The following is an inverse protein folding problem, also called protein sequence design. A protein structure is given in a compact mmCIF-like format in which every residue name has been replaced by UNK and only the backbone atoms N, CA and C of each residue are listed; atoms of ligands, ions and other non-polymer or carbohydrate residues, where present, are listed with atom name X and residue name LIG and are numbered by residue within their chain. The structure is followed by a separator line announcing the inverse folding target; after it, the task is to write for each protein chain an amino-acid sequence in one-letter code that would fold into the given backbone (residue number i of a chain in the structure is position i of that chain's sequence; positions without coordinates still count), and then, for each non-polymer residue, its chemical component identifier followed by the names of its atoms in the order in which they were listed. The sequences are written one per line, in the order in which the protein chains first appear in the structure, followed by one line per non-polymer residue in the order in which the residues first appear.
data_IF_749404531629
#
_entry.id   IF_749404531629
#
_cell.length_a   1.000
_cell.length_b   1.000
_cell.length_c   1.000
_cell.angle_alpha   90.00
_cell.angle_beta   90.00
_cell.angle_gamma   90.00
#
_symmetry.space_group_name_H-M   'P 1'
#
loop_
_entity.id
_entity.type
_entity.pdbx_description
1 polymer ?
#
# COMPACT_ATOMS: atom_id res chain seq x y z
N UNK A 1 -46.24 1.31 20.44
CA UNK A 1 -45.47 0.41 20.64
C UNK A 1 -44.44 -0.04 19.09
N UNK A 2 -45.37 0.99 17.84
CA UNK A 2 -44.25 0.52 16.68
C UNK A 2 -43.28 1.18 16.52
N UNK A 3 -43.26 2.51 17.57
CA UNK A 3 -41.59 3.43 17.32
C UNK A 3 -40.22 3.37 18.03
N UNK A 4 -40.35 1.89 18.81
CA UNK A 4 -39.40 1.53 19.18
C UNK A 4 -38.79 0.33 18.76
N UNK A 5 -39.40 -0.52 17.50
CA UNK A 5 -38.45 -1.09 16.83
C UNK A 5 -38.15 -0.77 15.50
N UNK A 6 -38.12 0.54 15.06
CA UNK A 6 -38.04 1.59 14.20
C UNK A 6 -36.38 1.62 14.13
N UNK A 7 -36.25 2.70 15.55
CA UNK A 7 -34.92 2.49 16.22
C UNK A 7 -33.81 1.80 16.28
N UNK A 8 -34.14 0.34 16.27
CA UNK A 8 -32.62 -0.89 16.32
C UNK A 8 -32.62 -0.43 15.22
N UNK A 9 -33.53 -0.51 13.78
CA UNK A 9 -32.63 -1.00 12.62
C UNK A 9 -32.18 0.38 12.03
N UNK A 10 -32.46 1.63 12.69
CA UNK A 10 -31.36 2.20 12.25
C UNK A 10 -29.76 2.44 12.99
N UNK A 11 -29.77 1.84 14.37
CA UNK A 11 -28.38 1.56 14.59
C UNK A 11 -27.65 0.70 13.92
N UNK A 12 -27.99 0.06 13.49
CA UNK A 12 -27.04 -1.26 13.27
C UNK A 12 -26.62 -1.06 11.67
N UNK A 13 -27.26 0.12 11.01
CA UNK A 13 -26.40 0.40 9.90
C UNK A 13 -25.48 1.26 10.01
N UNK A 14 -24.99 1.72 11.11
CA UNK A 14 -24.08 2.59 11.28
C UNK A 14 -22.48 1.96 11.22
N UNK A 15 -22.82 0.60 11.55
CA UNK A 15 -21.71 0.10 12.43
C UNK A 15 -20.63 -1.35 11.14
N UNK A 16 -21.44 -0.63 9.77
CA UNK A 16 -20.42 -1.12 8.95
C UNK A 16 -19.42 -0.02 8.19
N UNK A 17 -18.44 0.97 9.07
CA UNK A 17 -18.02 1.60 8.52
C UNK A 17 -16.59 0.65 9.22
N UNK A 18 -16.71 -0.10 7.77
CA UNK A 18 -14.97 -0.81 7.60
C UNK A 18 -13.93 -0.11 7.69
N UNK A 19 -13.19 -0.59 9.14
CA UNK A 19 -11.48 -0.03 8.60
C UNK A 19 -11.21 0.33 7.19
N UNK A 20 -11.03 1.66 6.30
CA UNK A 20 -10.29 1.80 5.63
C UNK A 20 -9.00 0.82 5.74
N UNK A 21 -8.69 -0.03 5.04
CA UNK A 21 -7.81 -0.31 4.90
C UNK A 21 -7.16 0.42 3.55
N UNK A 22 -5.88 1.04 4.54
CA UNK A 22 -5.29 1.89 3.31
C UNK A 22 -4.23 0.92 1.98
N UNK A 23 -4.85 0.99 1.44
CA UNK A 23 -4.50 0.49 -0.01
C UNK A 23 -3.01 0.61 -0.17
N UNK A 24 -2.02 -0.41 0.02
CA UNK A 24 -0.74 -0.53 -0.39
C UNK A 24 -0.21 0.44 -1.59
N UNK A 25 0.53 1.54 -1.37
CA UNK A 25 1.37 2.16 -2.90
C UNK A 25 2.58 1.93 -3.11
N UNK A 26 2.91 1.72 -4.63
CA UNK A 26 4.27 1.19 -4.76
C UNK A 26 4.49 2.08 -5.91
N UNK A 27 5.84 2.10 -5.37
CA UNK A 27 7.00 2.89 -6.66
C UNK A 27 7.82 2.45 -7.52
N UNK A 28 8.17 2.44 -8.59
CA UNK A 28 9.08 2.30 -9.49
C UNK A 28 10.76 3.03 -8.95
N UNK A 29 11.72 2.25 -9.04
CA UNK A 29 12.74 2.67 -8.30
C UNK A 29 13.18 2.69 -9.84
N UNK A 30 14.48 3.81 -9.93
CA UNK A 30 15.23 3.94 -11.23
C UNK A 30 16.94 4.39 -10.20
N UNK A 31 17.81 3.86 -10.38
CA UNK A 31 19.02 4.32 -9.57
C UNK A 31 19.88 4.56 -11.30
N UNK A 32 20.15 5.60 -11.56
CA UNK A 32 21.25 5.96 -12.51
C UNK A 32 22.95 6.32 -11.95
N UNK A 33 23.75 5.80 -12.55
CA UNK A 33 24.72 6.04 -12.57
C UNK A 33 25.08 7.67 -12.94
N UNK A 34 25.87 8.47 -12.36
CA UNK A 34 26.43 9.60 -12.90
C UNK A 34 27.63 10.02 -12.56
N UNK A 35 28.37 9.08 -11.67
CA UNK A 35 30.09 8.83 -11.81
C UNK A 35 30.83 8.64 -13.00
N UNK A 36 31.27 9.40 -13.62
CA UNK A 36 32.23 9.02 -14.57
C UNK A 36 33.10 7.91 -14.45
N UNK A 37 33.69 7.11 -13.04
CA UNK A 37 34.56 6.71 -12.72
C UNK A 37 33.96 5.13 -12.46
N UNK A 38 32.43 4.96 -12.00
CA UNK A 38 31.77 4.02 -11.75
C UNK A 38 31.70 3.21 -13.17
N UNK A 39 31.78 2.17 -13.25
CA UNK A 39 31.85 1.09 -14.07
C UNK A 39 30.62 0.08 -14.15
N UNK A 40 29.66 0.20 -13.27
CA UNK A 40 27.86 -0.27 -13.54
C UNK A 40 26.94 0.92 -13.77
N UNK A 41 26.26 0.49 -14.52
CA UNK A 41 25.48 1.34 -15.09
C UNK A 41 24.65 1.84 -14.69
N UNK A 42 23.53 1.39 -13.46
CA UNK A 42 22.48 1.72 -12.16
C UNK A 42 22.24 0.31 -12.34
N UNK A 43 20.52 0.89 -11.91
CA UNK A 43 19.58 -0.37 -11.03
C UNK A 43 18.46 -0.16 -11.34
N UNK A 44 17.61 -0.70 -11.00
CA UNK A 44 15.92 -0.91 -10.67
C UNK A 44 15.58 -1.52 -9.74
N UNK A 45 14.30 -1.28 -9.15
CA UNK A 45 13.37 -1.68 -8.33
C UNK A 45 12.34 -1.02 -8.18
N UNK A 46 11.21 -1.25 -6.75
CA UNK A 46 10.37 -1.06 -6.27
C UNK A 46 10.30 -0.56 -4.59
N UNK A 47 9.85 0.29 -4.23
CA UNK A 47 9.25 0.43 -2.62
C UNK A 47 7.72 0.45 -2.79
N UNK A 48 7.14 -0.36 -1.42
CA UNK A 48 5.96 -0.33 -1.21
C UNK A 48 5.75 0.41 -0.18
N UNK A 49 4.58 0.96 0.44
CA UNK A 49 4.11 2.04 1.24
C UNK A 49 2.57 1.03 2.11
N UNK A 50 2.64 1.43 2.84
CA UNK A 50 1.14 1.22 3.96
C UNK A 50 0.24 2.74 3.35
N UNK A 51 -0.72 2.63 2.55
CA UNK A 51 -1.47 3.94 2.20
C UNK A 51 -0.75 4.75 1.26
N UNK A 52 -1.36 6.15 1.26
CA UNK A 52 -0.96 6.78 -0.16
C UNK A 52 -0.19 8.11 0.58
N UNK A 53 0.73 9.16 0.01
CA UNK A 53 1.50 10.02 -0.04
C UNK A 53 0.36 10.66 0.21
N UNK A 54 0.44 12.07 1.23
CA UNK A 54 -0.15 13.35 1.24
C UNK A 54 0.38 14.27 0.44
N UNK A 55 -0.21 15.02 -0.10
CA UNK A 55 0.04 15.95 -1.23
C UNK A 55 0.94 17.13 -1.05
N UNK A 56 0.35 17.08 0.45
CA UNK A 56 0.91 18.45 1.27
C UNK A 56 1.73 17.87 2.74
N UNK A 57 2.62 18.44 2.92
CA UNK A 57 3.32 18.29 4.27
C UNK A 57 4.50 17.31 4.06
N UNK A 58 5.20 16.85 5.28
CA UNK A 58 6.22 15.74 5.54
C UNK A 58 5.92 14.42 6.44
N UNK A 59 6.02 13.50 5.17
CA UNK A 59 5.91 12.08 5.86
C UNK A 59 7.00 11.04 5.29
N UNK A 60 6.56 10.16 7.11
CA UNK A 60 8.04 8.99 6.97
C UNK A 60 7.45 7.41 7.00
N UNK A 61 8.19 7.11 6.02
CA UNK A 61 7.63 5.69 5.47
C UNK A 61 8.65 4.65 6.24
N UNK A 62 8.75 4.28 7.06
CA UNK A 62 9.91 2.97 7.92
C UNK A 62 9.76 1.89 7.81
N UNK A 63 10.52 0.68 8.51
CA UNK A 63 10.20 -0.23 9.00
C UNK A 63 9.74 -0.17 10.15
N UNK A 64 10.42 0.35 11.40
CA UNK A 64 9.92 1.07 12.54
C UNK A 64 8.21 1.00 13.22
N UNK A 65 7.89 2.45 11.81
CA UNK A 65 6.39 2.55 12.25
C UNK A 65 5.78 1.70 11.42
N UNK A 66 6.33 0.36 10.84
CA UNK A 66 5.75 -0.37 9.54
C UNK A 66 4.53 -0.09 8.68
N UNK A 67 4.96 1.21 8.28
CA UNK A 67 4.59 1.96 6.71
C UNK A 67 5.71 1.31 6.01
N UNK A 68 6.49 1.22 5.97
CA UNK A 68 7.49 0.69 4.59
C UNK A 68 7.50 -0.80 4.45
N UNK A 69 6.46 -1.11 3.60
CA UNK A 69 5.92 -2.64 3.71
C UNK A 69 7.09 -3.27 3.09
N UNK A 70 7.56 -2.99 1.55
CA UNK A 70 8.52 -3.45 0.73
C UNK A 70 9.60 -2.49 0.53
N UNK A 71 10.68 -2.98 0.23
CA UNK A 71 11.82 -2.04 -0.56
C UNK A 71 12.85 -3.00 -1.18
N UNK A 72 12.77 -3.42 -2.61
CA UNK A 72 13.95 -4.27 -3.34
C UNK A 72 14.38 -3.37 -4.74
N UNK A 73 15.72 -3.86 -5.18
CA UNK A 73 16.27 -3.23 -6.00
C UNK A 73 17.11 -3.96 -6.60
N UNK A 74 17.50 -4.28 -7.80
CA UNK A 74 18.54 -4.84 -8.44
C UNK A 74 19.71 -3.98 -9.21
N UNK A 75 20.97 -4.05 -8.91
CA UNK A 75 21.77 -3.32 -9.32
C UNK A 75 23.26 -4.82 -9.71
N UNK A 76 23.60 -4.60 -10.43
CA UNK A 76 24.93 -5.10 -11.27
C UNK A 76 24.60 -6.98 -11.17
N UNK A 77 23.36 -7.12 -11.41
CA UNK A 77 22.89 -8.74 -11.10
C UNK A 77 22.75 -9.10 -9.85
N UNK A 78 22.56 -8.03 -8.65
CA UNK A 78 22.69 -8.29 -7.34
C UNK A 78 20.96 -7.53 -6.19
N UNK A 79 20.20 -8.09 -6.34
CA UNK A 79 19.22 -8.11 -5.57
C UNK A 79 19.34 -7.43 -4.16
N UNK A 80 18.93 -6.23 -3.39
CA UNK A 80 18.87 -6.01 -2.20
C UNK A 80 17.67 -5.50 -1.81
N UNK A 81 17.11 -5.84 -0.40
CA UNK A 81 15.57 -5.89 -0.27
C UNK A 81 16.03 -5.54 1.41
N UNK A 82 14.98 -5.31 2.05
CA UNK A 82 14.98 -5.04 3.50
C UNK A 82 15.23 -5.95 4.48
N UNK A 83 15.62 -7.48 4.06
CA UNK A 83 16.28 -8.30 4.51
C UNK A 83 17.88 -7.92 5.15
N UNK A 84 18.47 -7.97 3.94
CA UNK A 84 19.89 -7.32 3.64
C UNK A 84 19.98 -6.10 4.01
N UNK A 85 19.05 -5.15 4.29
CA UNK A 85 19.23 -4.07 5.46
C UNK A 85 20.12 -4.37 6.73
N UNK A 86 21.61 -3.66 6.88
CA UNK A 86 22.43 -3.95 7.94
C UNK A 86 21.95 -3.24 9.41
N UNK A 87 20.75 -2.53 9.16
CA UNK A 87 19.96 -1.80 10.48
C UNK A 87 18.53 -1.99 9.81
N UNK A 88 17.75 -1.35 11.09
CA UNK A 88 16.08 -1.35 10.71
C UNK A 88 16.02 0.18 10.74
N UNK A 89 16.93 0.96 10.33
CA UNK A 89 16.79 2.45 10.03
C UNK A 89 16.42 2.71 8.47
N UNK A 90 15.70 1.92 8.00
CA UNK A 90 15.30 1.37 6.44
C UNK A 90 13.97 2.81 6.45
N UNK A 91 14.45 3.75 5.65
CA UNK A 91 13.06 4.69 5.84
C UNK A 91 13.44 5.77 4.19
N UNK A 92 12.03 6.11 4.53
CA UNK A 92 11.34 7.00 3.22
C UNK A 92 10.70 8.12 3.29
N UNK A 93 10.98 9.32 3.03
CA UNK A 93 10.74 10.40 3.48
C UNK A 93 10.17 11.68 2.08
N UNK A 94 8.70 11.77 2.15
CA UNK A 94 8.45 12.60 1.07
C UNK A 94 7.77 13.98 1.70
N UNK A 95 7.94 15.00 1.04
CA UNK A 95 7.92 16.12 1.27
C UNK A 95 7.10 16.48 0.13
N UNK A 96 5.53 17.39 0.37
CA UNK A 96 4.73 18.11 -0.59
C UNK A 96 4.09 16.95 -1.88
N UNK A 97 3.63 15.79 -1.07
CA UNK A 97 3.64 14.51 -2.09
C UNK A 97 5.32 13.85 -3.14
N UNK A 98 6.15 14.38 -3.13
CA UNK A 98 7.15 14.35 -3.94
C UNK A 98 8.23 13.96 -2.72
N UNK A 99 8.91 12.16 -3.38
CA UNK A 99 10.02 11.68 -3.18
C UNK A 99 11.05 12.67 -2.72
N UNK A 100 11.33 12.62 -1.38
CA UNK A 100 12.70 13.94 -1.01
C UNK A 100 14.12 13.23 -0.08
N UNK A 101 13.98 12.11 0.14
CA UNK A 101 14.72 10.86 0.82
C UNK A 101 14.46 9.32 0.68
N UNK A 102 15.27 8.92 0.82
CA UNK A 102 15.25 7.66 0.77
C UNK A 102 16.76 7.10 1.42
N UNK A 103 16.22 6.41 2.74
CA UNK A 103 18.00 5.37 3.56
C UNK A 103 17.41 4.41 3.19
N UNK A 104 18.48 3.77 2.98
CA UNK A 104 18.87 2.34 2.86
C UNK A 104 20.62 1.63 2.98
N UNK A 105 20.58 0.30 3.58
CA UNK A 105 22.57 0.48 3.86
C UNK A 105 22.05 -1.20 3.55
N UNK A 106 22.34 -1.42 2.72
CA UNK A 106 22.30 -3.33 1.98
C UNK A 106 24.27 -3.48 2.01
N UNK A 107 24.05 -4.83 2.85
CA UNK A 107 25.18 -5.64 2.67
C UNK A 107 24.96 -6.78 2.03
N UNK A 108 25.47 -7.45 1.00
CA UNK A 108 25.53 -9.00 0.52
C UNK A 108 27.26 -9.19 0.07
N UNK A 109 27.31 -10.55 0.78
CA UNK A 109 28.82 -10.93 0.72
C UNK A 109 29.88 -10.02 0.72
N UNK A 110 30.22 -9.15 1.21
CA UNK A 110 30.91 -7.99 0.86
C UNK A 110 30.70 -6.72 -0.68
N UNK A 111 29.76 -6.79 -0.56
CA UNK A 111 28.72 -6.04 -1.67
C UNK A 111 28.08 -4.88 -1.07
N UNK A 112 28.06 -4.00 -0.85
CA UNK A 112 27.67 -2.79 -0.23
C UNK A 112 26.84 -1.77 -1.32
N UNK A 113 26.13 -1.24 -0.32
CA UNK A 113 24.86 0.13 -1.21
C UNK A 113 24.57 0.51 -0.26
N UNK A 114 24.07 1.60 -0.45
CA UNK A 114 23.90 2.85 0.61
C UNK A 114 22.91 3.79 -0.38
N UNK A 115 22.07 4.40 -0.14
CA UNK A 115 20.91 5.03 -0.40
C UNK A 115 20.32 6.24 0.39
N UNK A 116 20.70 7.31 0.47
CA UNK A 116 20.84 8.40 1.50
C UNK A 116 19.62 9.54 1.02
N UNK A 117 18.78 10.18 2.33
CA UNK A 117 17.95 10.45 2.47
C UNK A 117 18.41 11.99 2.17
N UNK A 118 17.32 12.98 1.68
CA UNK A 118 17.86 14.25 1.60
C UNK A 118 18.71 14.81 0.04
N UNK A 119 19.60 13.76 -0.58
CA UNK A 119 20.12 13.85 -1.35
C UNK A 119 20.01 12.71 -2.77
N UNK A 120 18.90 12.04 -2.60
CA UNK A 120 18.00 11.02 -3.60
C UNK A 120 19.25 10.39 -4.49
N UNK A 121 20.69 10.03 -3.79
CA UNK A 121 21.89 9.75 -4.37
C UNK A 121 21.94 7.86 -3.92
N UNK A 122 22.44 7.37 -4.89
CA UNK A 122 23.01 6.38 -4.35
C UNK A 122 24.56 5.80 -4.44
N UNK A 123 25.08 4.97 -3.59
CA UNK A 123 26.39 4.42 -3.66
C UNK A 123 26.64 2.37 -3.94
N UNK A 124 27.55 2.16 -4.89
CA UNK A 124 27.27 0.85 -4.74
C UNK A 124 28.98 0.66 -4.95
N UNK A 125 29.27 -0.95 -4.03
CA UNK A 125 30.51 -0.86 -4.02
C UNK A 125 30.71 -2.66 -4.24
N UNK A 126 31.03 -3.49 -5.31
CA UNK A 126 31.75 -4.72 -4.93
C UNK A 126 33.01 -5.00 -4.92
N UNK A 127 33.11 -5.22 -3.73
CA UNK A 127 34.45 -5.36 -3.10
C UNK A 127 34.96 -6.98 -3.39
N UNK A 128 33.83 -7.65 -3.48
CA UNK A 128 34.20 -9.15 -3.85
C UNK A 128 34.93 -10.02 -5.19
N UNK A 129 34.58 -8.70 -6.28
CA UNK A 129 34.82 -8.74 -7.55
C UNK A 129 36.87 -8.22 -7.70
N UNK A 130 37.45 -8.82 -8.44
CA UNK A 130 38.83 -8.73 -8.69
C UNK A 130 38.84 -6.68 -9.25
N UNK A 131 40.32 -6.21 -9.10
CA UNK A 131 40.48 -4.92 -9.55
C UNK A 131 40.21 -4.61 -10.95
N UNK A 132 39.70 -3.69 -11.72
CA UNK A 132 38.77 -2.43 -10.63
C UNK A 132 37.74 -3.11 -10.85
N UNK A 133 37.10 -3.05 -8.97
CA UNK A 133 35.65 -3.27 -8.03
C UNK A 133 34.56 -2.98 -9.36
N UNK A 134 33.42 -3.54 -9.16
CA UNK A 134 32.63 -2.89 -9.97
C UNK A 134 31.84 -1.59 -8.78
N UNK A 135 31.78 -0.61 -9.21
CA UNK A 135 31.42 0.75 -8.40
C UNK A 135 29.78 0.99 -9.55
N UNK A 136 29.27 1.74 -8.65
CA UNK A 136 28.51 3.18 -9.26
C UNK A 136 28.36 3.45 -8.30
N UNK A 137 28.06 5.24 -8.06
CA UNK A 137 27.43 6.69 -7.58
C UNK A 137 26.50 7.30 -8.71
N UNK A 138 25.52 7.56 -7.68
CA UNK A 138 24.38 8.44 -9.09
C UNK A 138 23.34 8.62 -8.02
N UNK A 139 22.02 9.01 -8.50
CA UNK A 139 20.67 9.72 -8.61
C UNK A 139 20.21 8.59 -8.17
N UNK A 140 18.94 8.60 -7.37
CA UNK A 140 17.28 7.88 -7.38
C UNK A 140 16.67 8.83 -7.37
N UNK A 141 15.67 8.36 -8.23
CA UNK A 141 14.03 8.51 -8.75
C UNK A 141 13.41 7.60 -8.47
N UNK A 142 12.09 7.64 -8.44
CA UNK A 142 10.98 6.75 -7.82
C UNK A 142 9.79 7.72 -9.11
N UNK A 143 9.19 6.83 -9.29
CA UNK A 143 7.58 6.85 -10.19
C UNK A 143 6.65 6.32 -9.79
N UNK A 144 5.46 6.75 -9.34
CA UNK A 144 4.51 5.98 -8.69
C UNK A 144 4.19 5.10 -9.85
N UNK A 145 4.16 3.32 -9.47
CA UNK A 145 3.43 2.54 -9.79
C UNK A 145 1.94 2.49 -10.19
N UNK A 146 2.02 2.57 -11.49
CA UNK A 146 0.40 2.98 -11.52
C UNK A 146 -0.13 1.77 -11.50
N UNK A 147 -0.27 1.09 -10.63
CA UNK A 147 -1.05 -0.23 -11.03
C UNK A 147 -2.47 -0.24 -11.47
N UNK A 148 -2.39 -0.62 -12.78
CA UNK A 148 -3.71 -0.31 -13.50
C UNK A 148 -4.56 -1.99 -12.81
N UNK A 149 -5.66 -1.67 -12.09
CA UNK A 149 -6.30 -2.48 -10.97
C UNK A 149 -6.46 -3.49 -11.81
N UNK A 150 -5.62 -4.60 -11.40
CA UNK A 150 -6.28 -5.83 -11.72
C UNK A 150 -8.18 -6.08 -11.16
N UNK A 151 -9.02 -6.48 -12.44
CA UNK A 151 -10.59 -6.17 -12.26
C UNK A 151 -10.34 -7.72 -11.29
N UNK A 152 -9.79 -7.86 -10.05
CA UNK A 152 -9.98 -8.97 -9.18
C UNK A 152 -9.04 -8.83 -8.16
N UNK A 153 -8.88 -7.52 -7.67
CA UNK A 153 -9.08 -6.93 -6.06
C UNK A 153 -10.10 -6.63 -5.41
N UNK A 154 -10.97 -7.19 -5.23
CA UNK A 154 -12.35 -6.74 -4.42
C UNK A 154 -12.12 -5.85 -3.21
N UNK A 155 -12.03 -4.62 -3.43
CA UNK A 155 -12.31 -3.64 -2.50
C UNK A 155 -14.01 -4.09 -2.12
N UNK A 156 -14.19 -4.74 -1.16
CA UNK A 156 -15.45 -5.19 -1.20
C UNK A 156 -16.52 -4.09 -0.28
N UNK A 157 -16.58 -3.37 -1.09
CA UNK A 157 -17.59 -2.49 -0.53
C UNK A 157 -18.25 -2.83 -1.96
N UNK A 158 -19.65 -3.38 -1.59
CA UNK A 158 -20.88 -3.76 -1.88
C UNK A 158 -21.27 -2.27 -2.83
N UNK A 159 -21.35 -2.60 -3.92
CA UNK A 159 -21.77 -1.63 -5.07
C UNK A 159 -22.94 -1.49 -4.70
N UNK A 160 -23.40 0.30 -4.70
CA UNK A 160 -24.71 0.64 -4.66
C UNK A 160 -25.89 -0.13 -4.73
N UNK A 161 -25.92 -0.88 -5.68
CA UNK A 161 -26.63 -1.60 -6.28
C UNK A 161 -27.37 -2.76 -5.40
N UNK A 162 -26.41 -3.55 -4.65
CA UNK A 162 -25.84 -4.41 -4.34
C UNK A 162 -26.90 -4.39 -2.69
N UNK A 163 -26.49 -3.05 -2.10
CA UNK A 163 -27.18 -2.68 -1.37
C UNK A 163 -28.49 -1.80 -1.14
N UNK A 164 -28.89 -1.62 -2.68
CA UNK A 164 -30.18 -1.45 -2.77
C UNK A 164 -30.75 -2.30 -3.06
N UNK A 165 -30.22 -4.03 -3.29
CA UNK A 165 -31.21 -5.15 -3.40
C UNK A 165 -31.03 -5.82 -2.29
N UNK A 166 -30.56 -5.77 -1.80
CA UNK A 166 -30.45 -6.07 -0.20
C UNK A 166 -31.17 -5.65 0.52
N UNK A 167 -31.47 -4.09 0.79
CA UNK A 167 -32.71 -3.45 0.91
C UNK A 167 -34.01 -3.58 0.60
N UNK A 168 -34.40 -3.80 -0.31
CA UNK A 168 -35.66 -4.27 -1.66
C UNK A 168 -35.76 -5.75 -0.77
N UNK A 169 -34.89 -6.72 -0.79
CA UNK A 169 -35.32 -7.80 -0.25
C UNK A 169 -35.67 -8.37 1.21
N UNK A 170 -35.22 -7.41 2.45
CA UNK A 170 -35.40 -7.30 3.46
C UNK A 170 -36.63 -6.55 3.57
N UNK A 171 -37.35 -5.42 2.77
CA UNK A 171 -38.33 -5.08 2.83
C UNK A 171 -39.76 -5.84 2.02
N UNK A 172 -39.38 -6.32 0.70
CA UNK A 172 -39.88 -7.64 0.68
C UNK A 172 -40.88 -8.41 1.27
N UNK A 173 -39.61 -9.58 2.43
CA UNK A 173 -39.87 -10.31 3.10
C UNK A 173 -40.61 -9.67 4.65
N UNK A 174 -40.46 -8.46 4.91
CA UNK A 174 -41.35 -8.04 5.90
C UNK A 174 -42.77 -7.95 5.67
N UNK A 175 -43.31 -7.21 4.07
CA UNK A 175 -44.12 -7.27 3.34
C UNK A 175 -45.35 -8.28 3.46
N UNK A 176 -44.52 -9.70 2.91
CA UNK A 176 -44.85 -11.26 2.81
C UNK A 176 -45.23 -12.00 4.25
N UNK A 177 -44.50 -11.56 5.70
CA UNK A 177 -44.74 -12.02 6.52
C UNK A 177 -45.83 -11.23 7.60
N UNK A 178 -46.23 -9.84 6.75
CA UNK A 178 -47.29 -9.49 7.26
C UNK A 178 -48.62 -9.60 6.96
N UNK A 179 -48.71 -9.88 5.61
CA UNK A 179 -49.70 -10.27 4.68
C UNK A 179 -50.05 -11.83 5.35
N UNK A 180 -49.50 -12.88 5.95
CA UNK A 180 -49.15 -14.17 6.45
C UNK A 180 -50.40 -14.00 7.78
N UNK A 181 -50.08 -12.52 8.54
CA UNK A 181 -50.36 -12.29 9.61
C UNK A 181 -52.12 -11.65 9.95
N UNK A 182 -51.80 -11.25 8.72
CA UNK A 182 -53.65 -10.93 8.75
C UNK A 182 -54.59 -11.33 8.15
N UNK A 183 -53.95 -13.15 7.06
CA UNK A 183 -54.64 -13.81 6.67
C UNK A 183 -55.16 -15.10 7.83
N UNK A 184 -54.20 -14.72 8.84
CA UNK A 184 -54.49 -15.35 9.96
C UNK A 184 -55.32 -15.37 10.94
N UNK A 185 -55.59 -14.22 11.04
CA UNK A 185 -56.71 -12.86 11.73
C UNK A 185 -58.39 -13.37 11.24
N UNK A 186 -58.50 -13.82 9.98
CA UNK A 186 -60.06 -13.66 9.60
C UNK A 186 -60.38 -14.88 9.56
N UNK A 187 -59.39 -16.07 10.04
CA UNK A 187 -59.80 -17.39 9.84
C UNK A 187 -60.74 -17.96 11.39
N UNK A 188 -60.79 -17.34 12.10
CA UNK A 188 -61.32 -17.97 13.12
C UNK A 188 -62.78 -17.23 13.90
N UNK A 189 -63.42 -16.51 12.79
CA UNK A 189 -64.91 -15.96 12.81
C UNK A 189 -65.51 -17.15 11.54
N UNK A 190 -66.10 -18.39 12.77
CA UNK A 190 -66.99 -19.01 12.35
C UNK A 190 -67.09 -20.04 13.45
#
# INVERSE_FOLDING_TARGET
MFLRTLAALSLALVTFCGTASAVPTTYDLTLTNTNPIGNVAGGTGSLTIDGSVLGIGNEFFSVLNGKLLALSFDIDGHNFDLADASNTGSQIFFQNGNLAGLTFLGTDNNILVSLTVGALSFTYSNFAAPYPFPFAQGILSATLRVDTPDNGGSTDIPEPAALLLFAAAVLGLGWQLRRGRLAARDGHAV
#
